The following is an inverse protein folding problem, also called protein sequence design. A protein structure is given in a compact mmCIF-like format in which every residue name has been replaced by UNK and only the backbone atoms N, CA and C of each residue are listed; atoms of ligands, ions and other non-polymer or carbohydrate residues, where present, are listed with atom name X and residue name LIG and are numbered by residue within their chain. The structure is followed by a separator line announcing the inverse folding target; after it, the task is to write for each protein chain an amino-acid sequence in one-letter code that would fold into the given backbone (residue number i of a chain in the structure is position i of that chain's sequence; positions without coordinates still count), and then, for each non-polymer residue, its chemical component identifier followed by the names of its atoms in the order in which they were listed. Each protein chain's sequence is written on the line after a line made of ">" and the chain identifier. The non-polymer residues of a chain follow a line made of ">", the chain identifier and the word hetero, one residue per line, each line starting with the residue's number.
data_IF_654339369199
#
_entry.id   IF_654339369199
#
_cell.length_a   1.000
_cell.length_b   1.000
_cell.length_c   1.000
_cell.angle_alpha   90.00
_cell.angle_beta   90.00
_cell.angle_gamma   90.00
#
_symmetry.space_group_name_H-M   'P 1'
#
loop_
_entity.id
_entity.type
_entity.pdbx_description
1 polymer ?
#
# COMPACT_ATOMS: atom_id res chain seq x y z
N UNK A 1 2.99 -10.87 -10.22
CA UNK A 1 2.85 -9.68 -10.61
C UNK A 1 2.22 -9.48 -11.29
N UNK A 2 1.33 -8.67 -11.28
CA UNK A 2 0.17 -7.95 -12.44
C UNK A 2 0.55 -6.71 -13.07
N UNK A 3 0.01 -7.18 -14.51
CA UNK A 3 0.59 -5.47 -15.52
C UNK A 3 -0.42 -4.62 -15.46
N UNK A 4 -0.02 -3.34 -15.15
CA UNK A 4 -1.05 -1.77 -15.76
C UNK A 4 -0.35 -1.51 -16.05
N UNK A 5 -0.72 -0.43 -17.56
CA UNK A 5 -0.38 0.48 -18.15
C UNK A 5 -0.69 1.74 -17.47
N UNK A 6 0.18 2.83 -17.39
CA UNK A 6 0.68 4.21 -16.67
C UNK A 6 0.37 4.94 -18.02
N UNK A 7 0.34 5.99 -18.09
CA UNK A 7 0.04 7.11 -19.13
C UNK A 7 1.43 8.04 -18.26
N UNK A 8 2.48 8.27 -19.29
CA UNK A 8 3.80 9.02 -18.21
C UNK A 8 3.63 10.19 -19.56
N UNK A 9 4.65 10.92 -19.16
CA UNK A 9 5.39 11.95 -20.72
C UNK A 9 6.51 10.90 -21.71
N UNK A 10 6.24 11.48 -22.57
CA UNK A 10 6.39 10.85 -23.46
C UNK A 10 8.51 10.77 -23.35
N UNK A 11 9.11 11.53 -22.81
CA UNK A 11 10.25 11.33 -22.87
C UNK A 11 10.64 10.26 -21.24
N UNK A 12 9.71 10.89 -20.61
CA UNK A 12 10.19 9.60 -19.33
C UNK A 12 9.81 7.61 -20.30
N UNK A 13 8.92 7.99 -20.98
CA UNK A 13 8.67 6.64 -21.32
C UNK A 13 10.02 6.09 -22.72
N UNK A 14 10.52 6.73 -23.20
CA UNK A 14 11.56 6.91 -24.19
C UNK A 14 12.82 6.58 -23.12
N UNK A 15 13.36 7.45 -21.84
CA UNK A 15 14.13 7.57 -21.04
C UNK A 15 13.95 6.12 -19.97
N UNK A 16 12.85 5.49 -19.26
CA UNK A 16 12.87 4.28 -19.35
C UNK A 16 13.58 2.92 -20.20
N UNK A 17 12.70 3.09 -21.16
CA UNK A 17 12.77 1.72 -22.26
C UNK A 17 14.48 1.89 -22.54
N UNK A 18 15.08 3.43 -22.87
CA UNK A 18 16.86 3.38 -22.87
C UNK A 18 17.55 2.74 -21.64
N UNK A 19 16.86 3.12 -20.49
CA UNK A 19 17.48 2.53 -19.28
C UNK A 19 17.80 0.71 -19.16
N UNK A 20 18.89 0.69 -18.34
CA UNK A 20 19.51 -0.52 -18.31
C UNK A 20 18.31 -1.70 -17.66
N UNK A 21 18.14 -3.09 -17.78
CA UNK A 21 17.29 -3.69 -16.96
C UNK A 21 17.28 -3.70 -15.38
N UNK A 22 18.52 -3.85 -15.08
CA UNK A 22 18.47 -3.39 -13.13
C UNK A 22 17.96 -2.12 -12.81
N UNK A 23 18.20 -0.96 -13.51
CA UNK A 23 17.52 0.40 -13.62
C UNK A 23 15.87 0.50 -13.39
N UNK A 24 15.48 -0.21 -14.79
CA UNK A 24 14.28 -0.60 -15.10
C UNK A 24 13.42 -1.18 -13.65
N UNK A 25 13.99 -2.04 -13.30
CA UNK A 25 13.54 -3.14 -12.40
C UNK A 25 13.64 -2.27 -10.96
N UNK A 26 14.28 -1.53 -10.79
CA UNK A 26 14.06 -0.48 -9.69
C UNK A 26 13.08 0.27 -9.63
N UNK A 27 13.15 1.21 -10.99
CA UNK A 27 12.05 1.99 -11.03
C UNK A 27 10.84 1.39 -10.70
N UNK A 28 10.83 -0.21 -11.16
CA UNK A 28 9.41 -0.70 -10.84
C UNK A 28 9.00 -0.98 -9.31
N UNK A 29 9.90 -1.49 -9.00
CA UNK A 29 10.33 -1.61 -7.29
C UNK A 29 9.36 -0.24 -6.60
N UNK A 30 10.16 1.19 -7.30
CA UNK A 30 9.64 2.33 -6.59
C UNK A 30 7.82 2.37 -6.68
N UNK A 31 8.20 2.85 -8.21
CA UNK A 31 6.21 2.69 -8.46
C UNK A 31 5.27 1.77 -7.83
N UNK A 32 5.92 0.58 -7.48
CA UNK A 32 5.05 -0.26 -7.05
C UNK A 32 4.99 0.06 -5.55
N UNK A 33 5.82 0.64 -5.09
CA UNK A 33 5.73 1.01 -3.53
C UNK A 33 4.86 1.96 -2.94
N UNK A 34 5.08 3.08 -3.81
CA UNK A 34 4.21 4.29 -4.46
C UNK A 34 2.94 3.96 -4.66
N UNK A 35 2.20 3.30 -5.83
CA UNK A 35 1.11 3.07 -5.83
C UNK A 35 0.56 2.40 -4.85
N UNK A 36 1.25 1.76 -3.92
CA UNK A 36 0.73 1.34 -2.97
C UNK A 36 0.54 1.85 -1.68
N UNK A 37 1.23 3.14 -1.79
CA UNK A 37 1.07 4.19 -0.39
C UNK A 37 -0.06 4.97 -0.92
N UNK A 38 -0.02 5.17 -1.89
CA UNK A 38 -1.28 6.27 -2.42
C UNK A 38 -2.58 5.49 -2.43
N UNK A 39 -2.99 3.96 -2.99
CA UNK A 39 -3.79 2.88 -3.20
C UNK A 39 -4.34 2.54 -1.87
N UNK A 40 -3.35 2.65 -0.42
CA UNK A 40 -3.65 2.61 0.64
C UNK A 40 -3.90 3.98 1.62
N UNK A 41 -5.22 4.45 0.44
CA UNK A 41 -6.13 5.26 1.87
C UNK A 41 -7.17 4.02 2.35
N UNK A 42 -5.87 3.60 3.31
CA UNK A 42 -6.45 3.00 4.59
C UNK A 42 -6.48 4.01 5.09
N UNK A 43 -8.01 4.19 6.06
CA UNK A 43 -8.94 4.65 6.33
C UNK A 43 -8.43 4.55 7.95
N UNK A 44 -8.60 5.57 9.36
CA UNK A 44 -8.09 4.94 10.26
C UNK A 44 -9.25 3.83 10.69
N UNK A 45 -10.44 3.97 10.22
CA UNK A 45 -11.42 2.61 9.91
C UNK A 45 -11.16 1.63 9.33
N UNK A 46 -9.74 1.22 8.53
CA UNK A 46 -9.28 0.04 7.53
C UNK A 46 -8.53 -0.15 8.98
N UNK A 47 -7.34 0.72 9.43
CA UNK A 47 -6.33 0.16 10.43
C UNK A 47 -6.98 -0.37 11.65
N UNK A 48 -8.40 0.20 12.26
CA UNK A 48 -9.21 -0.33 13.12
C UNK A 48 -9.64 -1.56 12.52
N UNK A 49 -10.30 -1.39 11.33
CA UNK A 49 -10.99 -2.97 11.23
C UNK A 49 -10.00 -4.20 11.19
N UNK A 50 -8.34 -4.19 10.68
CA UNK A 50 -7.67 -4.79 10.29
C UNK A 50 -7.39 -4.91 12.07
N UNK A 51 -7.14 -4.45 13.06
CA UNK A 51 -6.88 -4.76 14.74
C UNK A 51 -7.96 -5.11 15.36
N UNK A 52 -9.44 -4.93 14.43
CA UNK A 52 -10.46 -6.11 15.25
C UNK A 52 -10.46 -7.22 14.74
N UNK A 53 -9.75 -7.61 13.23
CA UNK A 53 -9.74 -8.68 13.12
C UNK A 53 -8.77 -9.98 13.74
N UNK A 54 -7.63 -9.08 13.79
CA UNK A 54 -6.52 -9.61 14.30
C UNK A 54 -6.83 -9.76 16.06
N UNK A 55 -7.46 -9.07 16.55
CA UNK A 55 -8.00 -9.15 17.96
C UNK A 55 -9.25 -10.35 18.03
N UNK A 56 -10.38 -10.40 17.33
CA UNK A 56 -10.96 -12.00 17.37
C UNK A 56 -9.63 -12.72 16.96
N UNK A 57 -9.30 -12.80 16.46
CA UNK A 57 -8.38 -14.40 16.04
C UNK A 57 -7.17 -14.46 17.07
N UNK A 58 -6.89 -13.46 17.62
CA UNK A 58 -6.22 -13.59 19.61
C UNK A 58 -7.15 -13.81 20.30
N UNK A 59 -8.51 -14.07 20.14
CA UNK A 59 -9.78 -14.18 21.03
C UNK A 59 -9.91 -12.84 22.28
N UNK A 60 -9.75 -12.04 22.17
CA UNK A 60 -9.82 -10.48 22.43
C UNK A 60 -11.15 -10.38 22.10
N UNK A 61 -12.30 -9.63 23.23
CA UNK A 61 -13.29 -9.50 22.86
C UNK A 61 -13.23 -7.99 21.91
N UNK A 62 -14.57 -7.75 21.29
CA UNK A 62 -14.35 -6.23 21.06
C UNK A 62 -14.64 -5.05 22.06
N UNK A 63 -14.94 -5.08 22.64
CA UNK A 63 -15.11 -4.59 24.30
C UNK A 63 -14.05 -3.73 24.50
N UNK A 64 -12.82 -4.76 24.84
CA UNK A 64 -11.53 -4.32 25.20
C UNK A 64 -11.02 -3.28 24.45
N UNK A 65 -10.95 -3.38 22.78
CA UNK A 65 -10.14 -2.74 21.67
C UNK A 65 -11.11 -1.57 21.26
N UNK A 66 -12.24 -1.20 21.41
CA UNK A 66 -13.34 0.24 21.47
C UNK A 66 -12.78 1.04 22.99
N UNK A 67 -12.86 -0.18 24.09
CA UNK A 67 -11.88 0.71 25.22
C UNK A 67 -10.70 1.95 24.84
N UNK A 68 -9.96 0.94 24.24
CA UNK A 68 -8.52 1.50 24.01
C UNK A 68 -8.32 2.58 23.12
N UNK A 69 -9.15 2.56 21.99
CA UNK A 69 -9.43 3.53 21.05
C UNK A 69 -10.04 4.65 21.42
N UNK A 70 -10.99 4.99 21.98
CA UNK A 70 -11.77 6.24 22.57
C UNK A 70 -10.80 6.66 23.66
N UNK A 71 -10.03 5.66 24.43
CA UNK A 71 -8.71 6.76 25.59
C UNK A 71 -7.72 6.89 25.02
N UNK A 72 -7.59 6.79 23.77
CA UNK A 72 -6.33 7.23 23.27
C UNK A 72 -5.68 8.56 22.34
#
# INVERSE_FOLDING_TARGET
>A
METIAIQVDAEIAKAYQEAEPQKQQKIQTIVNDLLKLIIQDKSLDDIIQEMQEQAKDRGLPQEILDEILQNG
#
